data_IF_750645230989
#
_entry.id   IF_750645230989
#
_cell.length_a   1.000
_cell.length_b   1.000
_cell.length_c   1.000
_cell.angle_alpha   90.00
_cell.angle_beta   90.00
_cell.angle_gamma   90.00
#
_symmetry.space_group_name_H-M   'P 1'
#
loop_
_entity.id
_entity.type
_entity.pdbx_description
1 polymer ?
#
# COMPACT_ATOMS: atom_id res chain seq x y z
N UNK A 1 -6.13 -8.58 10.07
CA UNK A 1 -5.55 -8.63 11.18
C UNK A 1 -3.54 -8.14 11.05
N UNK A 2 -2.65 -8.68 10.24
CA UNK A 2 -1.82 -8.46 9.59
C UNK A 2 -1.21 -6.98 9.38
N UNK A 3 -2.07 -6.24 8.27
CA UNK A 3 -1.97 -5.21 8.00
C UNK A 3 -2.51 -3.88 9.38
N UNK A 4 -3.06 -4.37 10.24
CA UNK A 4 -2.96 -3.88 11.66
C UNK A 4 -2.24 -3.51 12.27
N UNK A 5 -1.45 -4.92 12.65
CA UNK A 5 -0.40 -4.94 13.24
C UNK A 5 1.14 -3.57 12.41
N UNK A 6 0.75 -4.36 11.40
CA UNK A 6 2.04 -3.62 10.35
C UNK A 6 3.52 -3.81 10.67
N UNK A 7 4.32 -2.65 10.64
CA UNK A 7 5.79 -2.73 11.22
C UNK A 7 5.71 -2.57 13.04
N UNK A 8 4.72 -2.72 13.81
CA UNK A 8 4.70 -2.45 14.96
C UNK A 8 5.54 -4.28 16.05
N UNK A 9 5.06 -4.92 14.95
CA UNK A 9 5.78 -6.64 15.61
C UNK A 9 6.51 -7.06 14.80
N UNK A 10 7.14 -8.08 14.98
CA UNK A 10 8.13 -8.75 14.20
C UNK A 10 8.31 -10.23 15.28
N UNK A 11 8.30 -11.45 14.44
CA UNK A 11 8.83 -12.22 15.63
C UNK A 11 10.59 -12.90 14.89
N UNK A 12 10.73 -13.44 15.97
CA UNK A 12 12.06 -13.22 15.54
C UNK A 12 12.93 -15.40 15.90
N UNK A 13 12.62 -15.84 15.19
CA UNK A 13 12.92 -17.47 15.36
C UNK A 13 14.36 -17.86 15.57
N UNK A 14 15.55 -16.93 14.97
CA UNK A 14 16.50 -17.20 15.60
C UNK A 14 17.40 -16.02 15.60
N UNK A 15 18.44 -15.31 16.68
CA UNK A 15 19.25 -14.24 16.45
C UNK A 15 19.16 -13.29 14.95
N UNK A 16 18.97 -12.73 14.89
CA UNK A 16 18.73 -11.84 13.74
C UNK A 16 17.96 -11.95 12.54
N UNK A 17 17.34 -13.08 12.44
CA UNK A 17 16.10 -13.95 11.52
C UNK A 17 14.69 -12.97 12.27
N UNK A 18 14.78 -11.83 11.88
CA UNK A 18 13.01 -11.05 11.61
C UNK A 18 12.17 -11.31 10.56
N UNK A 19 11.12 -11.84 10.98
CA UNK A 19 10.04 -11.85 10.40
C UNK A 19 8.79 -11.23 10.88
N UNK A 20 7.76 -10.73 9.61
CA UNK A 20 7.14 -9.59 9.84
C UNK A 20 5.62 -10.69 9.07
N UNK A 21 4.30 -10.12 9.44
CA UNK A 21 3.53 -10.94 9.23
C UNK A 21 2.69 -10.38 8.14
N UNK A 22 3.54 -9.94 7.26
CA UNK A 22 3.32 -9.45 5.55
C UNK A 22 2.21 -10.82 4.83
N UNK A 23 0.85 -10.50 4.41
CA UNK A 23 0.27 -11.50 3.99
C UNK A 23 -0.47 -11.12 2.45
N UNK A 24 -0.24 -11.85 1.46
CA UNK A 24 -0.95 -11.72 0.50
C UNK A 24 -1.82 -12.58 0.23
N UNK A 25 -3.58 -12.33 -0.14
CA UNK A 25 -4.35 -13.24 0.27
C UNK A 25 -4.97 -13.39 -1.62
N UNK A 26 -5.35 -14.35 -1.84
CA UNK A 26 -5.99 -14.59 -3.07
C UNK A 26 -7.64 -15.37 -2.66
N UNK A 27 -8.71 -14.48 -2.85
CA UNK A 27 -9.92 -15.28 -2.73
C UNK A 27 -10.35 -15.99 -3.78
N UNK A 28 -10.27 -17.14 -4.18
CA UNK A 28 -10.17 -17.73 -5.50
C UNK A 28 -11.73 -18.13 -5.60
N UNK A 29 -12.87 -17.28 -6.54
CA UNK A 29 -13.80 -17.69 -6.52
C UNK A 29 -14.79 -17.39 -7.83
N UNK A 30 -15.31 -18.21 -8.44
CA UNK A 30 -15.97 -18.34 -9.95
C UNK A 30 -16.66 -16.66 -9.96
N UNK A 31 -17.08 -15.97 -11.43
CA UNK A 31 -17.49 -15.29 -11.19
C UNK A 31 -19.42 -15.43 -11.34
N UNK A 32 -19.81 -14.11 -10.10
CA UNK A 32 -21.19 -14.43 -9.84
C UNK A 32 -20.71 -15.20 -8.25
N UNK A 33 -20.38 -15.53 -7.55
CA UNK A 33 -19.81 -16.25 -6.18
C UNK A 33 -20.21 -15.20 -5.36
N UNK A 34 -20.59 -13.96 -5.83
CA UNK A 34 -20.57 -12.69 -4.82
C UNK A 34 -19.10 -12.64 -3.65
N UNK A 35 -18.10 -12.87 -3.71
CA UNK A 35 -17.09 -13.09 -3.59
C UNK A 35 -16.28 -12.37 -2.83
N UNK A 36 -16.46 -11.12 -3.80
CA UNK A 36 -16.62 -9.78 -3.48
C UNK A 36 -16.88 -8.60 -2.42
N UNK A 37 -18.03 -9.20 -2.16
CA UNK A 37 -19.60 -8.75 -1.27
C UNK A 37 -18.63 -8.87 0.22
N UNK A 38 -18.67 -10.24 0.73
CA UNK A 38 -18.34 -10.51 2.13
C UNK A 38 -16.59 -9.92 2.15
N UNK A 39 -15.73 -9.97 1.13
CA UNK A 39 -13.89 -9.36 1.48
C UNK A 39 -14.82 -7.48 1.88
N UNK A 40 -15.53 -7.16 0.98
CA UNK A 40 -16.34 -5.77 1.13
C UNK A 40 -16.96 -5.18 2.54
N UNK A 41 -17.37 -6.38 2.92
CA UNK A 41 -18.27 -6.42 4.43
C UNK A 41 -16.65 -6.79 5.30
N UNK A 42 -16.08 -7.68 5.33
CA UNK A 42 -15.00 -7.79 5.90
C UNK A 42 -14.03 -6.41 6.34
N UNK A 43 -13.95 -5.67 5.06
CA UNK A 43 -12.63 -4.43 4.95
C UNK A 43 -13.97 -3.05 5.61
N UNK A 44 -15.12 -3.57 5.94
CA UNK A 44 -15.81 -1.99 6.29
C UNK A 44 -15.27 -1.21 7.09
N UNK A 45 -14.88 -1.71 8.44
CA UNK A 45 -14.05 -0.80 9.49
C UNK A 45 -13.02 -0.27 9.14
N UNK A 46 -12.05 -0.98 7.96
CA UNK A 46 -11.06 -0.29 8.01
C UNK A 46 -11.48 1.04 7.21
N UNK A 47 -12.37 0.75 5.89
CA UNK A 47 -12.68 1.92 5.13
C UNK A 47 -13.19 3.24 6.55
N UNK A 48 -14.10 2.59 6.75
CA UNK A 48 -14.71 3.88 8.16
C UNK A 48 -13.32 4.71 8.68
N UNK A 49 -12.37 3.99 9.22
CA UNK A 49 -11.17 4.53 9.99
C UNK A 49 -10.16 5.24 8.57
N UNK A 50 -10.25 4.72 7.81
CA UNK A 50 -9.38 5.74 6.29
C UNK A 50 -10.57 7.06 5.91
N UNK A 51 -12.01 6.64 5.86
CA UNK A 51 -13.01 7.82 5.93
C UNK A 51 -12.48 9.01 6.96
N UNK A 52 -12.60 8.76 8.34
CA UNK A 52 -12.37 9.21 9.27
C UNK A 52 -11.05 10.05 9.35
N UNK A 53 -9.87 9.68 8.74
CA UNK A 53 -8.42 10.12 8.43
C UNK A 53 -8.40 10.90 7.56
N UNK A 54 -9.08 10.54 6.35
CA UNK A 54 -9.20 11.59 5.57
C UNK A 54 -9.94 12.80 5.50
N UNK A 55 -11.17 12.90 6.50
CA UNK A 55 -11.60 13.73 6.99
C UNK A 55 -10.81 14.56 7.96
N UNK A 56 -9.69 14.11 9.05
CA UNK A 56 -9.08 14.57 9.59
C UNK A 56 -8.22 15.83 8.84
N UNK A 57 -7.40 14.97 7.69
CA UNK A 57 -6.78 15.28 7.02
C UNK A 57 -7.13 16.40 5.96
N UNK A 58 -8.37 16.49 5.02
CA UNK A 58 -8.91 17.61 5.01
C UNK A 58 -9.36 18.78 5.56
N UNK A 59 -9.53 18.55 7.01
CA UNK A 59 -9.57 19.77 7.97
C UNK A 59 -7.94 20.52 8.47
N UNK A 60 -7.33 19.90 8.41
CA UNK A 60 -5.82 19.45 8.57
C UNK A 60 -5.06 21.07 7.32
N UNK A 61 -5.68 20.05 5.92
CA UNK A 61 -5.17 20.54 4.88
C UNK A 61 -5.46 22.18 4.48
N UNK A 62 -7.04 22.32 5.15
CA UNK A 62 -7.39 23.59 5.30
C UNK A 62 -7.10 24.66 5.96
N UNK A 63 -7.08 24.16 7.60
CA UNK A 63 -6.14 24.80 7.93
C UNK A 63 -4.55 25.72 7.91
N UNK A 64 -3.61 24.56 7.29
CA UNK A 64 -2.95 24.76 6.80
C UNK A 64 -2.50 25.82 5.71
N UNK A 65 -3.71 26.11 4.43
CA UNK A 65 -3.49 26.70 3.64
C UNK A 65 -4.33 27.80 4.33
N UNK A 66 -5.26 27.71 5.00
CA UNK A 66 -5.35 29.39 5.49
C UNK A 66 -3.85 29.92 6.44
N UNK A 67 -3.50 29.11 6.99
CA UNK A 67 -2.67 29.76 7.63
C UNK A 67 -1.41 30.06 6.59
N UNK A 68 -1.12 29.53 5.36
CA UNK A 68 -0.04 29.62 4.13
C UNK A 68 -0.15 31.11 3.38
N UNK A 69 -2.09 31.42 3.29
CA UNK A 69 -2.50 32.74 2.71
C UNK A 69 -2.14 33.79 3.61
N UNK A 70 -1.94 33.89 5.24
CA UNK A 70 -1.61 35.03 5.93
C UNK A 70 0.17 35.33 5.58
N UNK A 71 0.39 36.43 5.83
CA UNK A 71 1.60 36.86 6.34
C UNK A 71 2.50 36.42 7.55
N UNK A 72 3.85 35.97 7.08
CA UNK A 72 4.17 35.78 8.47
C UNK A 72 4.04 35.94 9.49
N UNK A 73 4.61 37.41 9.89
CA UNK A 73 3.86 38.12 11.09
C UNK A 73 2.48 38.23 11.76
N UNK A 74 1.34 37.69 10.97
CA UNK A 74 0.59 37.63 11.51
C UNK A 74 -0.28 35.83 12.17
N UNK A 75 0.66 35.27 11.67
CA UNK A 75 0.54 33.71 11.42
C UNK A 75 0.34 33.25 12.98
N UNK A 76 1.98 34.00 13.70
CA UNK A 76 1.98 33.53 15.42
C UNK A 76 0.47 34.59 15.91
N UNK A 77 0.20 35.46 15.38
CA UNK A 77 -0.86 36.17 15.98
C UNK A 77 -1.86 35.65 15.84
N UNK A 78 -2.54 34.57 14.89
CA UNK A 78 -3.23 34.23 15.04
C UNK A 78 -3.62 32.80 15.50
N UNK A 79 -2.37 32.50 16.19
CA UNK A 79 -2.13 30.75 16.88
C UNK A 79 -2.08 30.09 15.54
N UNK A 80 -1.42 30.43 14.55
CA UNK A 80 -0.42 29.37 13.52
C UNK A 80 0.62 29.12 13.66
N UNK A 81 0.78 28.10 13.44
CA UNK A 81 2.79 28.22 13.37
C UNK A 81 3.54 28.90 12.32
N UNK A 82 4.38 29.16 12.77
CA UNK A 82 5.12 30.20 11.59
C UNK A 82 5.82 29.39 10.13
N UNK A 83 5.67 28.29 10.39
CA UNK A 83 6.00 27.80 8.96
C UNK A 83 5.36 26.22 8.98
N UNK A 84 3.97 26.52 8.78
CA UNK A 84 3.27 25.06 8.34
C UNK A 84 3.81 24.57 7.52
N UNK A 85 3.71 22.85 8.16
CA UNK A 85 4.42 21.84 7.35
C UNK A 85 2.95 21.22 6.47
N UNK A 86 2.89 20.86 5.08
CA UNK A 86 1.71 20.28 4.51
C UNK A 86 1.59 18.79 5.03
N UNK A 87 0.12 19.02 5.71
CA UNK A 87 0.10 17.48 6.71
C UNK A 87 0.13 16.57 5.37
N UNK A 88 0.38 15.39 5.97
CA UNK A 88 0.59 14.06 5.56
C UNK A 88 -0.54 13.15 5.57
N UNK A 89 -0.99 12.48 4.65
CA UNK A 89 -2.54 11.98 4.19
C UNK A 89 -2.02 10.20 5.07
N UNK A 90 -2.27 10.22 6.46
CA UNK A 90 -2.08 8.62 6.85
C UNK A 90 -3.04 7.95 6.74
N UNK A 91 -3.21 7.21 6.33
CA UNK A 91 -4.15 5.47 5.80
C UNK A 91 -3.53 4.29 5.62
N UNK A 92 -5.08 3.79 5.87
CA UNK A 92 -4.08 2.22 5.70
C UNK A 92 -4.65 1.04 4.92
N UNK A 93 -5.80 2.03 3.74
CA UNK A 93 -5.68 1.22 2.60
C UNK A 93 -5.69 1.67 1.46
N UNK A 94 -4.95 0.91 0.07
CA UNK A 94 -5.11 1.67 -1.34
C UNK A 94 -6.04 0.76 -2.18
N UNK A 95 -7.05 1.55 -2.81
CA UNK A 95 -7.28 0.78 -4.11
C UNK A 95 -6.97 1.24 -5.12
N UNK A 96 -7.18 0.47 -6.17
CA UNK A 96 -6.86 1.08 -7.57
C UNK A 96 -5.43 2.00 -7.81
N UNK A 97 -4.65 1.74 -7.35
CA UNK A 97 -2.94 2.77 -7.41
C UNK A 97 -2.53 2.32 -8.24
N UNK A 98 -1.46 2.84 -9.11
CA UNK A 98 -0.32 2.74 -9.85
C UNK A 98 0.72 2.09 -8.67
N UNK A 99 1.71 1.60 -9.85
CA UNK A 99 2.72 1.30 -8.69
C UNK A 99 3.39 2.46 -8.43
N UNK A 100 4.01 3.18 -9.06
CA UNK A 100 4.48 4.65 -8.61
C UNK A 100 3.47 5.39 -7.29
N UNK A 101 1.92 5.50 -7.34
CA UNK A 101 1.76 5.72 -6.11
C UNK A 101 1.70 4.76 -5.16
N UNK A 102 1.93 3.70 -4.98
CA UNK A 102 2.22 2.53 -3.81
C UNK A 102 3.61 2.73 -3.38
N UNK A 103 4.82 3.14 -4.27
CA UNK A 103 6.25 3.84 -3.62
C UNK A 103 5.91 5.07 -3.00
N UNK A 104 5.11 5.96 -3.47
CA UNK A 104 5.20 7.16 -2.52
C UNK A 104 4.08 7.41 -1.63
N UNK A 105 3.46 6.14 -1.70
CA UNK A 105 1.82 6.73 -0.27
C UNK A 105 2.40 5.19 0.49
N UNK A 106 3.73 4.07 0.49
CA UNK A 106 4.08 3.45 1.23
C UNK A 106 5.11 4.40 1.96
N UNK A 107 5.82 4.97 1.32
CA UNK A 107 7.02 6.06 2.36
C UNK A 107 6.30 6.77 3.19
N UNK A 108 5.35 7.18 2.68
CA UNK A 108 4.16 8.29 3.68
C UNK A 108 3.52 7.37 5.03
N UNK A 109 3.57 5.76 4.38
CA UNK A 109 2.82 5.29 5.94
C UNK A 109 3.86 4.01 6.41
N UNK A 110 4.36 4.78 7.00
CA UNK A 110 5.70 3.82 7.65
C UNK A 110 5.01 2.69 8.58
N UNK A 111 3.71 2.83 9.20
CA UNK A 111 3.22 1.34 9.80
C UNK A 111 2.66 0.08 8.54
N UNK A 112 3.09 0.78 7.52
CA UNK A 112 1.86 -0.36 6.46
C UNK A 112 0.70 -0.34 6.04
N UNK A 113 0.64 -0.88 4.98
CA UNK A 113 -0.42 -0.74 3.86
C UNK A 113 -0.93 -1.51 3.55
N UNK A 114 -2.60 -1.85 3.42
CA UNK A 114 -3.51 -2.90 2.81
C UNK A 114 -3.89 -2.46 1.09
N UNK A 115 -3.24 -2.98 0.26
CA UNK A 115 -3.74 -2.94 -1.28
C UNK A 115 -4.55 -4.23 -1.56
N UNK A 116 -6.13 -3.83 -1.70
CA UNK A 116 -7.40 -4.14 -2.07
C UNK A 116 -7.57 -4.07 -3.55
N UNK A 117 -7.36 -5.44 -3.92
CA UNK A 117 -7.94 -5.36 -5.56
C UNK A 117 -9.40 -6.44 -5.63
N UNK A 118 -10.65 -5.53 -6.43
CA UNK A 118 -11.44 -6.56 -6.62
C UNK A 118 -11.48 -7.74 -7.54
N UNK A 119 -10.51 -6.82 -8.72
CA UNK A 119 -9.72 -8.48 -9.35
C UNK A 119 -8.22 -8.26 -9.12
N UNK A 120 -7.84 -9.60 -8.77
CA UNK A 120 -6.42 -9.36 -8.60
C UNK A 120 -5.53 -9.68 -10.23
N UNK A 121 -6.44 -9.89 -11.08
CA UNK A 121 -6.01 -10.00 -12.66
C UNK A 121 -5.32 -8.79 -13.02
N UNK A 122 -6.19 -7.51 -12.77
CA UNK A 122 -5.87 -6.50 -12.92
C UNK A 122 -4.27 -5.73 -12.78
N UNK A 123 -4.60 -6.33 -11.43
CA UNK A 123 -2.80 -6.09 -10.56
C UNK A 123 -1.88 -6.87 -11.11
N UNK A 124 -1.52 -8.24 -11.45
CA UNK A 124 -0.89 -8.57 -11.88
C UNK A 124 -1.08 -8.89 -13.45
N UNK A 125 -1.78 -8.04 -14.54
CA UNK A 125 -1.95 -7.13 -15.63
C UNK A 125 -0.77 -6.40 -15.29
N UNK A 126 -0.62 -5.70 -14.73
CA UNK A 126 -0.25 -4.27 -14.43
C UNK A 126 1.46 -5.12 -14.55
N UNK A 127 2.16 -5.64 -13.79
CA UNK A 127 3.11 -5.85 -13.73
C UNK A 127 4.24 -6.41 -15.08
N UNK A 128 3.68 -6.78 -16.16
CA UNK A 128 4.20 -6.66 -17.56
C UNK A 128 3.52 -5.27 -18.36
N UNK A 129 3.60 -4.32 -18.20
CA UNK A 129 2.85 -3.41 -18.72
C UNK A 129 4.32 -2.10 -19.02
N UNK A 130 5.25 -2.24 -18.10
CA UNK A 130 6.14 -0.93 -18.26
C UNK A 130 7.48 -1.47 -17.82
N UNK A 131 7.82 -2.77 -17.20
CA UNK A 131 9.02 -3.05 -17.36
C UNK A 131 9.40 -4.58 -17.06
N UNK A 132 9.54 -5.62 -18.26
CA UNK A 132 10.07 -7.33 -17.74
C UNK A 132 10.78 -7.63 -16.45
N UNK A 133 10.80 -7.13 -15.42
CA UNK A 133 11.15 -7.29 -14.20
C UNK A 133 11.09 -6.72 -12.66
N UNK A 134 11.67 -5.64 -12.92
CA UNK A 134 11.70 -4.72 -11.85
C UNK A 134 10.69 -4.20 -10.80
N UNK A 135 9.34 -4.48 -11.46
CA UNK A 135 8.12 -4.44 -10.42
C UNK A 135 7.99 -5.30 -9.47
N UNK A 136 7.89 -6.85 -10.43
CA UNK A 136 7.80 -8.37 -9.49
C UNK A 136 8.88 -8.68 -8.27
N UNK A 137 10.55 -8.06 -8.64
CA UNK A 137 11.29 -7.63 -7.55
C UNK A 137 11.36 -6.99 -6.52
N UNK A 138 9.94 -5.91 -7.15
CA UNK A 138 9.91 -5.10 -5.92
C UNK A 138 8.68 -5.55 -4.86
N UNK A 139 8.00 -5.83 -5.50
CA UNK A 139 6.66 -6.99 -4.69
C UNK A 139 7.49 -8.02 -4.24
N UNK A 140 8.60 -8.46 -4.30
CA UNK A 140 9.01 -9.70 -4.06
C UNK A 140 10.08 -9.22 -2.92
N UNK A 141 10.69 -7.94 -2.99
CA UNK A 141 11.07 -7.00 -1.89
C UNK A 141 10.56 -6.76 -0.24
N UNK A 142 9.71 -6.49 -0.97
CA UNK A 142 8.24 -5.83 -0.09
C UNK A 142 7.78 -6.72 1.05
N UNK A 143 7.42 -8.39 -0.06
CA UNK A 143 6.89 -9.39 0.60
C UNK A 143 7.78 -9.95 2.10
N UNK A 144 9.35 -9.84 1.16
CA UNK A 144 10.16 -10.21 2.05
C UNK A 144 10.66 -9.01 3.08
N UNK A 145 10.44 -8.21 3.83
CA UNK A 145 10.55 -7.46 4.54
C UNK A 145 11.70 -6.25 3.62
N UNK A 146 12.31 -6.48 2.85
CA UNK A 146 13.45 -6.48 2.30
C UNK A 146 13.40 -4.47 1.74
N UNK A 147 14.71 -3.98 2.29
CA UNK A 147 14.51 -2.41 1.85
C UNK A 147 14.12 -2.03 0.58
N UNK A 148 13.21 -1.12 0.35
CA UNK A 148 12.64 -0.99 -1.09
C UNK A 148 13.02 0.40 -1.40
N UNK A 149 13.98 0.55 -2.64
CA UNK A 149 15.05 1.69 -2.65
C UNK A 149 14.24 2.10 -4.72
N UNK A 150 13.83 3.26 -4.84
CA UNK A 150 13.11 3.68 -6.04
C UNK A 150 13.48 4.92 -6.30
N UNK A 151 14.64 4.89 -7.44
CA UNK A 151 15.64 6.20 -7.54
C UNK A 151 15.29 6.69 -9.20
N UNK A 152 13.99 6.65 -9.67
CA UNK A 152 13.42 6.96 -11.11
C UNK A 152 14.61 8.62 -10.79
N UNK A 153 14.78 8.72 -12.47
CA UNK A 153 15.41 9.91 -13.37
C UNK A 153 14.23 11.11 -13.39
N UNK A 154 13.30 11.16 -13.27
CA UNK A 154 12.37 11.98 -13.76
C UNK A 154 11.44 12.99 -12.45
N UNK A 155 11.98 12.56 -11.51
CA UNK A 155 11.38 13.03 -10.08
C UNK A 155 12.44 13.39 -9.13
N UNK A 156 12.56 14.55 -7.91
CA UNK A 156 13.48 15.08 -7.26
C UNK A 156 13.76 14.35 -5.96
N UNK A 157 12.40 13.50 -5.59
CA UNK A 157 12.36 12.67 -4.79
C UNK A 157 12.15 11.31 -4.96
N UNK A 158 13.65 10.88 -4.89
CA UNK A 158 13.67 9.14 -4.80
C UNK A 158 13.33 8.66 -3.54
N UNK A 159 12.55 7.99 -3.87
CA UNK A 159 11.93 7.46 -2.69
C UNK A 159 12.46 6.16 -1.54
N UNK A 160 12.90 6.09 -0.71
CA UNK A 160 13.30 5.20 0.03
C UNK A 160 12.41 4.72 1.15
N UNK A 161 12.59 3.51 1.27
CA UNK A 161 11.50 2.69 2.36
C UNK A 161 12.06 1.73 2.98
N UNK A 162 12.71 2.60 4.42
CA UNK A 162 13.43 1.61 4.92
C UNK A 162 12.89 -0.06 5.32
N UNK A 163 11.64 0.47 5.53
CA UNK A 163 11.05 -0.99 6.40
C UNK A 163 9.42 -1.59 5.59
N UNK A 164 9.76 -2.02 4.28
CA UNK A 164 8.10 -1.69 4.04
C UNK A 164 7.26 -2.69 4.67
N UNK A 165 6.38 -2.60 4.63
CA UNK A 165 5.00 -3.44 5.23
C UNK A 165 3.54 -3.09 4.30
N UNK A 166 3.70 -4.21 3.32
CA UNK A 166 2.39 -3.82 2.59
C UNK A 166 1.50 -5.24 2.21
N UNK A 167 0.66 -5.51 3.10
CA UNK A 167 -0.81 -6.67 2.55
C UNK A 167 -1.34 -6.69 1.51
N UNK A 168 -1.33 -7.72 0.66
CA UNK A 168 -2.38 -7.63 -0.87
C UNK A 168 -3.49 -8.47 -0.05
N UNK A 169 -5.00 -8.14 -0.31
CA UNK A 169 -5.61 -9.34 -0.57
C UNK A 169 -6.97 -8.73 -1.65
N UNK A 170 -7.33 -9.62 -2.97
CA UNK A 170 -8.45 -9.41 -3.78
C UNK A 170 -8.80 -10.51 -3.91
N UNK A 171 -9.61 -10.58 -4.76
CA UNK A 171 -10.16 -11.52 -6.07
C UNK A 171 -9.85 -12.23 -6.78
N UNK A 172 -9.72 -13.70 -7.18
CA UNK A 172 -9.13 -14.17 -8.27
C UNK A 172 -10.39 -15.19 -8.84
N UNK A 173 -10.35 -14.88 -10.13
CA UNK A 173 -11.01 -15.57 -10.89
C UNK A 173 -10.48 -17.61 -11.23
N UNK A 174 -11.12 -18.36 -10.92
CA UNK A 174 -9.87 -19.69 -11.22
C UNK A 174 -9.47 -19.97 -12.68
N UNK A 175 -10.14 -19.43 -13.88
CA UNK A 175 -9.45 -19.34 -15.23
C UNK A 175 -8.43 -18.32 -14.74
N UNK A 176 -8.39 -17.36 -14.42
CA UNK A 176 -7.50 -16.10 -14.84
C UNK A 176 -6.34 -16.78 -14.06
N UNK A 177 -6.76 -17.63 -12.69
CA UNK A 177 -5.45 -17.94 -11.86
C UNK A 177 -4.86 -19.00 -12.86
N UNK A 178 -5.47 -20.17 -13.32
CA UNK A 178 -5.05 -21.14 -14.42
C UNK A 178 -4.14 -20.66 -15.44
N UNK A 179 -4.52 -19.54 -16.27
CA UNK A 179 -4.06 -18.83 -16.99
C UNK A 179 -2.44 -18.03 -16.50
N UNK A 180 -2.64 -17.35 -15.45
CA UNK A 180 -1.28 -16.67 -14.95
C UNK A 180 -0.28 -17.63 -14.30
N UNK A 181 -0.83 -19.10 -14.64
CA UNK A 181 -0.17 -20.11 -13.88
C UNK A 181 0.23 -20.85 -14.88
N UNK A 182 0.03 -20.95 -16.13
CA UNK A 182 0.32 -21.43 -17.46
C UNK A 182 1.36 -20.90 -18.13
N UNK A 183 0.99 -19.58 -18.21
CA UNK A 183 2.57 -18.36 -18.67
C UNK A 183 3.64 -18.26 -17.85
N UNK A 184 3.86 -19.00 -17.27
CA UNK A 184 5.33 -19.32 -17.09
C UNK A 184 6.01 -18.44 -16.27
N UNK A 185 4.29 -17.73 -15.30
CA UNK A 185 5.17 -16.97 -13.78
C UNK A 185 5.21 -17.61 -12.67
N UNK A 186 5.33 -18.45 -13.03
CA UNK A 186 6.15 -20.02 -11.86
C UNK A 186 7.45 -19.62 -12.07
N UNK A 187 8.32 -18.72 -12.94
CA UNK A 187 9.57 -18.57 -12.72
C UNK A 187 10.11 -17.86 -11.39
N UNK A 188 9.24 -16.68 -10.95
CA UNK A 188 10.09 -15.60 -10.45
C UNK A 188 9.30 -16.05 -8.73
N UNK A 189 8.87 -17.09 -8.22
CA UNK A 189 8.33 -17.60 -7.39
C UNK A 189 7.38 -16.62 -6.50
N UNK A 190 6.56 -15.86 -7.15
CA UNK A 190 6.10 -15.01 -6.91
C UNK A 190 4.22 -15.54 -6.42
N UNK A 191 3.75 -16.68 -7.79
CA UNK A 191 2.73 -17.35 -7.23
C UNK A 191 2.47 -18.22 -5.75
N UNK A 192 3.83 -18.80 -5.89
CA UNK A 192 3.99 -19.33 -4.63
C UNK A 192 4.10 -18.78 -3.46
N UNK A 193 3.87 -17.26 -3.56
CA UNK A 193 3.53 -16.74 -1.84
C UNK A 193 2.21 -15.90 -2.02
N UNK A 194 1.13 -16.30 -3.20
CA UNK A 194 -0.18 -15.64 -3.21
C UNK A 194 -0.98 -16.61 -2.95
N UNK A 195 -0.69 -18.19 -2.97
CA UNK A 195 -1.53 -19.39 -2.75
C UNK A 195 -1.02 -20.28 -2.09
#
# INVERSE_FOLDING_TARGET
MAAVIGNTHSAEAMAGWKEYAILFVALVGCPGVCTSHPLSYLMQPLIDHDAGKAAQFGEELKRCNAAMELPPKERGANGYELNPAEPRRVRFMMQDVTNEAVHRILSENPRGLILMYDELAGWVKNFNRYNSGSESEFWMSVFNHKVAMSDRKSSQSGVFIRNPFLCVIGTIQPKVLTDLAANNRNANGFMERIL
#
